data_IF_487640429178
#
_entry.id   IF_487640429178
#
_cell.length_a   1.000
_cell.length_b   1.000
_cell.length_c   1.000
_cell.angle_alpha   90.00
_cell.angle_beta   90.00
_cell.angle_gamma   90.00
#
_symmetry.space_group_name_H-M   'P 1'
#
loop_
_entity.id
_entity.type
_entity.pdbx_description
1 polymer ?
#
# COMPACT_ATOMS: atom_id res chain seq x y z
N UNK A 1 -2.63 45.72 61.38
CA UNK A 1 -2.69 45.26 62.56
C UNK A 1 -3.71 43.56 62.92
N UNK A 2 -3.61 42.64 62.77
CA UNK A 2 -4.32 41.71 63.62
C UNK A 2 -6.14 41.22 62.85
N UNK A 3 -6.48 40.32 62.30
CA UNK A 3 -5.80 38.63 62.69
C UNK A 3 -7.25 38.64 63.66
N UNK A 4 -7.94 37.52 64.07
CA UNK A 4 -8.28 36.27 63.49
C UNK A 4 -9.27 35.37 63.97
N UNK A 5 -10.30 34.50 63.84
CA UNK A 5 -10.80 32.68 64.48
C UNK A 5 -11.80 33.97 65.56
N UNK A 6 -12.68 33.34 65.15
CA UNK A 6 -13.90 32.49 65.55
C UNK A 6 -15.22 31.64 64.75
N UNK A 7 -14.86 30.54 65.29
CA UNK A 7 -16.13 29.53 64.83
C UNK A 7 -16.20 28.48 66.48
N UNK A 8 -16.90 27.64 66.30
CA UNK A 8 -18.10 27.52 66.32
C UNK A 8 -19.13 26.76 67.14
N UNK A 9 -20.06 27.09 66.94
CA UNK A 9 -21.24 25.55 67.32
C UNK A 9 -22.68 26.65 67.76
N UNK A 10 -23.55 26.20 67.03
CA UNK A 10 -25.04 25.94 67.27
C UNK A 10 -25.59 24.95 66.00
N UNK A 11 -27.32 24.47 66.78
CA UNK A 11 -28.35 23.97 66.10
C UNK A 11 -28.43 22.72 65.85
N UNK A 12 -29.29 22.20 66.14
CA UNK A 12 -30.79 21.45 66.08
C UNK A 12 -30.73 20.13 65.33
N UNK A 13 -31.91 19.78 65.07
CA UNK A 13 -32.51 18.63 66.86
C UNK A 13 -33.36 17.14 65.95
N UNK A 14 -33.64 16.48 66.81
CA UNK A 14 -35.03 15.80 67.02
C UNK A 14 -35.01 14.00 66.12
N UNK A 15 -34.90 13.72 66.63
CA UNK A 15 -34.89 12.06 65.97
C UNK A 15 -36.27 11.83 65.70
N UNK A 16 -36.60 11.67 64.59
CA UNK A 16 -37.98 11.05 64.25
C UNK A 16 -38.62 9.13 64.26
N UNK A 17 -39.70 8.80 64.95
CA UNK A 17 -39.82 7.89 64.77
C UNK A 17 -40.44 7.43 63.08
N UNK A 18 -40.68 6.07 63.12
CA UNK A 18 -40.95 5.61 61.64
C UNK A 18 -42.55 5.63 61.05
N UNK A 19 -42.59 6.01 59.50
CA UNK A 19 -43.86 5.64 59.23
C UNK A 19 -43.66 4.12 58.09
N UNK A 20 -44.27 3.37 57.82
CA UNK A 20 -44.34 2.11 57.00
C UNK A 20 -44.45 2.07 55.55
N UNK A 21 -43.88 1.33 55.15
CA UNK A 21 -42.90 0.48 53.87
C UNK A 21 -44.17 1.03 52.64
N UNK A 22 -43.70 0.89 51.70
CA UNK A 22 -44.30 0.24 50.17
C UNK A 22 -43.22 -0.57 49.32
N UNK A 23 -43.45 -1.82 49.07
CA UNK A 23 -43.05 -2.69 48.36
C UNK A 23 -42.20 -2.56 46.78
N UNK A 24 -40.95 -2.77 47.15
CA UNK A 24 -40.75 -3.34 45.92
C UNK A 24 -40.06 -5.04 45.92
N UNK A 25 -40.65 -5.54 44.19
CA UNK A 25 -40.11 -6.71 43.73
C UNK A 25 -38.74 -5.90 43.26
N UNK A 26 -37.77 -6.45 42.87
CA UNK A 26 -36.96 -7.89 42.04
C UNK A 26 -36.44 -8.27 42.66
N UNK A 27 -36.48 -9.73 42.11
CA UNK A 27 -35.45 -10.50 42.30
C UNK A 27 -33.83 -10.62 42.67
N UNK A 28 -33.27 -11.46 43.14
CA UNK A 28 -32.18 -11.62 44.12
C UNK A 28 -31.83 -13.08 44.49
N UNK A 29 -31.93 -14.49 44.27
CA UNK A 29 -30.41 -14.99 44.98
C UNK A 29 -30.40 -16.51 44.30
N UNK A 30 -29.40 -16.71 43.86
CA UNK A 30 -28.81 -17.83 43.65
C UNK A 30 -28.71 -19.28 44.67
N UNK A 31 -28.75 -20.55 43.90
CA UNK A 31 -27.77 -21.79 44.23
C UNK A 31 -28.43 -22.69 43.50
N UNK A 32 -27.64 -23.83 43.07
CA UNK A 32 -25.97 -24.50 42.23
C UNK A 32 -26.19 -25.24 42.04
N UNK A 33 -25.42 -25.86 40.84
CA UNK A 33 -25.34 -27.52 40.29
C UNK A 33 -26.07 -28.27 39.58
N UNK A 34 -25.30 -28.91 38.54
CA UNK A 34 -25.09 -30.38 37.69
C UNK A 34 -25.95 -30.14 36.27
N UNK A 35 -24.43 -29.76 35.24
CA UNK A 35 -23.77 -31.05 34.72
C UNK A 35 -24.24 -31.35 33.80
N UNK A 36 -23.30 -31.19 32.57
CA UNK A 36 -23.03 -32.00 31.50
C UNK A 36 -23.96 -31.79 29.35
N UNK A 37 -23.21 -32.27 28.72
CA UNK A 37 -23.12 -32.13 27.33
C UNK A 37 -23.19 -31.24 26.54
N UNK A 38 -22.36 -30.64 25.76
CA UNK A 38 -22.11 -30.08 24.21
C UNK A 38 -20.87 -29.81 23.39
N UNK A 39 -19.99 -30.02 23.74
CA UNK A 39 -18.48 -29.15 23.20
C UNK A 39 -18.34 -30.25 22.23
N UNK A 40 -18.54 -29.52 20.58
CA UNK A 40 -17.98 -30.11 19.14
C UNK A 40 -17.00 -29.99 19.27
N UNK A 41 -15.72 -31.36 19.08
CA UNK A 41 -14.50 -31.49 18.48
C UNK A 41 -14.68 -30.98 17.33
N UNK A 42 -13.62 -30.18 16.73
CA UNK A 42 -12.48 -29.70 15.76
C UNK A 42 -11.42 -30.83 15.79
N UNK A 43 -11.05 -31.51 14.82
CA UNK A 43 -9.68 -32.43 14.61
C UNK A 43 -9.01 -32.05 14.25
N UNK A 44 -7.91 -31.21 14.71
CA UNK A 44 -6.52 -30.76 14.55
C UNK A 44 -5.77 -31.97 14.25
N UNK A 45 -5.18 -32.01 13.01
CA UNK A 45 -4.40 -32.89 12.12
C UNK A 45 -2.95 -32.98 12.88
N UNK A 46 -2.01 -34.00 13.20
CA UNK A 46 -0.75 -33.79 13.56
C UNK A 46 0.31 -34.21 12.43
N UNK A 47 1.26 -33.80 12.04
CA UNK A 47 2.45 -33.86 10.99
C UNK A 47 3.62 -35.04 11.80
N UNK A 48 4.17 -35.74 10.90
CA UNK A 48 4.62 -37.14 11.32
C UNK A 48 6.23 -36.11 11.23
N UNK A 49 7.05 -36.52 12.02
CA UNK A 49 8.32 -36.77 12.08
C UNK A 49 9.07 -37.68 11.45
N UNK A 50 9.87 -37.96 11.03
CA UNK A 50 10.77 -39.22 10.54
C UNK A 50 12.03 -39.21 10.68
N UNK A 51 12.69 -39.93 11.72
CA UNK A 51 14.14 -40.41 11.62
C UNK A 51 14.33 -41.40 11.05
N UNK A 52 15.16 -41.74 10.32
CA UNK A 52 15.76 -42.43 9.11
C UNK A 52 16.03 -43.97 9.36
N UNK A 53 15.24 -44.89 8.69
CA UNK A 53 16.58 -46.69 8.61
C UNK A 53 16.07 -46.45 6.91
N UNK A 54 17.03 -47.24 6.16
CA UNK A 54 17.11 -48.38 5.18
C UNK A 54 16.86 -48.54 3.78
N UNK A 55 17.89 -48.87 3.09
CA UNK A 55 17.43 -49.51 1.57
C UNK A 55 17.03 -51.20 1.43
N UNK A 56 16.16 -51.17 0.55
CA UNK A 56 17.18 -51.90 0.00
C UNK A 56 16.90 -51.90 -1.64
N UNK A 57 17.79 -52.61 -2.41
CA UNK A 57 18.15 -52.99 -3.48
C UNK A 57 17.46 -53.93 -4.48
N UNK A 58 17.10 -53.26 -5.70
CA UNK A 58 17.03 -54.14 -7.16
C UNK A 58 15.85 -54.95 -7.18
N UNK A 59 14.70 -54.90 -8.53
CA UNK A 59 15.03 -55.98 -9.49
C UNK A 59 13.78 -55.27 -10.44
N UNK A 60 14.66 -55.69 -12.00
CA UNK A 60 14.00 -55.56 -13.18
C UNK A 60 13.25 -56.85 -13.14
N UNK A 61 12.38 -57.33 -14.38
CA UNK A 61 12.21 -57.22 -15.67
C UNK A 61 11.88 -56.39 -16.80
N UNK A 62 12.31 -56.68 -17.71
CA UNK A 62 11.76 -56.68 -18.85
C UNK A 62 10.05 -57.81 -19.65
N UNK A 63 9.04 -57.48 -20.22
CA UNK A 63 8.62 -58.34 -21.31
C UNK A 63 8.04 -57.05 -21.91
N UNK A 64 8.09 -57.39 -23.16
CA UNK A 64 7.73 -56.86 -24.97
C UNK A 64 6.31 -56.38 -24.86
N UNK A 65 6.33 -55.97 -26.27
CA UNK A 65 5.16 -56.34 -27.45
C UNK A 65 3.91 -55.43 -27.20
N UNK A 66 3.10 -55.18 -28.27
CA UNK A 66 3.33 -54.58 -29.86
C UNK A 66 1.88 -53.23 -30.05
N UNK A 67 2.50 -52.68 -31.32
CA UNK A 67 2.24 -52.68 -32.41
C UNK A 67 0.48 -51.43 -32.29
N UNK A 68 0.60 -50.51 -33.29
CA UNK A 68 -0.80 -49.69 -33.21
C UNK A 68 -0.67 -48.36 -34.26
N UNK A 69 0.16 -47.92 -35.26
CA UNK A 69 0.42 -46.87 -35.83
C UNK A 69 -0.41 -46.81 -36.73
N UNK A 70 -1.61 -45.38 -37.61
CA UNK A 70 -1.46 -45.26 -38.69
C UNK A 70 -0.45 -44.17 -39.03
N UNK A 71 -0.42 -43.92 -39.94
CA UNK A 71 1.18 -42.53 -40.80
C UNK A 71 0.66 -41.30 -41.43
N UNK A 72 0.93 -40.43 -41.46
CA UNK A 72 1.20 -39.43 -41.91
C UNK A 72 1.44 -39.53 -43.85
N UNK A 73 1.17 -38.25 -44.19
CA UNK A 73 1.51 -37.45 -45.58
C UNK A 73 1.06 -36.57 -46.22
N UNK A 74 1.13 -35.85 -47.19
CA UNK A 74 2.78 -35.48 -47.65
C UNK A 74 3.05 -33.82 -47.63
N UNK A 75 4.29 -33.47 -47.70
CA UNK A 75 4.92 -32.37 -48.04
C UNK A 75 5.35 -31.95 -49.62
N UNK A 76 5.72 -30.88 -49.87
CA UNK A 76 5.61 -30.40 -50.94
C UNK A 76 7.27 -29.80 -50.97
N UNK A 77 7.94 -29.82 -51.74
CA UNK A 77 9.61 -29.80 -52.10
C UNK A 77 9.59 -28.95 -53.00
N UNK A 78 10.13 -27.92 -53.49
CA UNK A 78 11.44 -28.05 -53.51
C UNK A 78 11.51 -26.60 -54.25
N UNK A 79 13.14 -25.46 -54.60
CA UNK A 79 14.38 -25.89 -54.69
C UNK A 79 15.13 -24.53 -54.70
N UNK A 80 16.23 -24.36 -53.71
CA UNK A 80 17.24 -24.11 -54.38
C UNK A 80 17.60 -22.84 -55.43
N UNK A 81 18.88 -22.19 -55.18
CA UNK A 81 20.10 -22.50 -55.25
C UNK A 81 21.10 -20.80 -55.12
N UNK A 82 22.28 -21.43 -54.56
CA UNK A 82 23.66 -20.37 -54.40
C UNK A 82 23.79 -19.00 -54.51
N UNK A 83 24.93 -18.51 -53.65
CA UNK A 83 26.10 -18.02 -53.74
C UNK A 83 26.59 -16.65 -54.69
N UNK A 84 27.20 -15.74 -54.64
CA UNK A 84 27.84 -15.02 -55.28
C UNK A 84 28.89 -13.88 -54.62
N UNK A 85 30.16 -14.44 -54.26
CA UNK A 85 30.59 -12.78 -53.62
C UNK A 85 30.96 -11.98 -54.70
N UNK A 86 31.50 -10.90 -54.49
CA UNK A 86 32.33 -10.19 -55.37
C UNK A 86 32.76 -8.55 -54.80
N UNK A 87 33.48 -8.16 -54.92
CA UNK A 87 34.29 -7.15 -54.02
C UNK A 87 34.48 -5.75 -55.11
N UNK A 88 34.66 -4.67 -54.30
CA UNK A 88 35.42 -3.38 -54.89
C UNK A 88 34.38 -1.83 -55.26
N UNK A 89 35.37 -1.24 -55.33
CA UNK A 89 35.32 0.00 -55.32
C UNK A 89 34.76 1.07 -55.86
N UNK A 90 35.29 2.84 -55.42
CA UNK A 90 35.43 3.86 -55.83
C UNK A 90 34.63 4.59 -56.78
N UNK A 91 34.13 5.79 -56.35
CA UNK A 91 34.81 7.49 -56.84
C UNK A 91 33.61 7.98 -57.84
N UNK A 92 33.08 8.63 -57.63
CA UNK A 92 32.52 9.33 -59.00
C UNK A 92 31.38 10.67 -58.66
N UNK A 93 32.33 12.01 -58.73
CA UNK A 93 31.39 12.99 -58.69
C UNK A 93 30.66 13.61 -59.92
N UNK A 94 29.32 14.18 -59.38
CA UNK A 94 28.24 15.17 -60.70
C UNK A 94 28.64 16.29 -60.93
N UNK A 95 28.75 16.69 -61.93
CA UNK A 95 29.30 17.86 -62.84
C UNK A 95 28.28 19.59 -62.11
N UNK A 96 29.05 20.29 -62.44
CA UNK A 96 28.52 21.74 -62.07
C UNK A 96 28.33 21.85 -63.56
N UNK A 97 27.16 22.98 -63.61
CA UNK A 97 27.06 24.43 -64.47
C UNK A 97 25.32 24.45 -64.75
N UNK A 98 24.98 25.90 -64.98
CA UNK A 98 25.44 26.53 -64.48
C UNK A 98 24.13 27.71 -64.15
N UNK A 99 24.31 29.17 -63.64
CA UNK A 99 23.39 29.89 -62.91
C UNK A 99 22.57 30.91 -64.03
N UNK A 100 21.52 30.71 -63.52
CA UNK A 100 20.34 31.86 -64.02
C UNK A 100 19.65 32.71 -63.47
N UNK A 101 20.07 34.29 -63.72
CA UNK A 101 20.04 35.39 -62.65
C UNK A 101 18.35 35.49 -63.15
N UNK A 102 17.24 35.72 -62.66
CA UNK A 102 15.82 36.49 -62.73
C UNK A 102 15.65 37.07 -61.27
N UNK A 103 15.53 38.93 -61.06
CA UNK A 103 15.25 39.46 -60.04
C UNK A 103 13.56 39.43 -59.41
N UNK A 104 13.39 38.66 -58.38
CA UNK A 104 12.26 39.07 -57.59
C UNK A 104 12.57 39.13 -56.09
N UNK A 105 11.51 40.33 -56.19
CA UNK A 105 10.67 41.49 -55.15
C UNK A 105 11.35 40.71 -53.70
N UNK A 106 11.91 41.57 -52.97
CA UNK A 106 11.61 41.34 -51.46
C UNK A 106 10.02 41.19 -50.96
N UNK A 107 9.89 40.48 -50.42
CA UNK A 107 8.84 39.94 -49.34
C UNK A 107 10.04 39.22 -48.08
N UNK A 108 9.56 40.19 -47.16
CA UNK A 108 9.99 39.68 -45.65
C UNK A 108 8.88 38.63 -45.23
N UNK A 109 8.96 37.50 -45.82
CA UNK A 109 8.21 35.94 -45.09
C UNK A 109 8.88 35.83 -43.77
N UNK A 110 8.15 36.27 -43.19
CA UNK A 110 8.55 35.93 -41.31
C UNK A 110 8.62 34.60 -41.62
N UNK A 111 9.99 33.99 -40.85
CA UNK A 111 9.91 32.57 -40.30
C UNK A 111 9.36 32.07 -39.54
N UNK A 112 7.78 31.54 -39.63
CA UNK A 112 7.06 31.21 -38.85
C UNK A 112 7.89 29.74 -38.01
N UNK A 113 8.03 30.24 -36.68
CA UNK A 113 8.58 28.80 -35.86
C UNK A 113 8.30 27.90 -35.97
N UNK A 114 8.96 26.99 -36.53
CA UNK A 114 8.74 25.48 -36.84
C UNK A 114 7.89 24.81 -35.60
N UNK A 115 6.75 24.28 -35.29
CA UNK A 115 6.05 23.46 -34.44
C UNK A 115 6.72 22.61 -33.66
N UNK A 116 7.22 23.30 -32.67
CA UNK A 116 8.33 22.34 -31.64
C UNK A 116 7.94 20.98 -31.87
N UNK A 117 9.30 19.98 -32.00
CA UNK A 117 8.80 18.83 -32.27
C UNK A 117 8.15 18.25 -30.92
N UNK A 118 6.66 17.60 -31.04
CA UNK A 118 5.82 17.06 -29.67
C UNK A 118 5.95 16.00 -29.76
N UNK A 119 6.88 15.19 -29.19
CA UNK A 119 6.68 13.37 -29.29
C UNK A 119 4.76 13.09 -29.24
N UNK A 120 4.58 12.48 -30.05
CA UNK A 120 3.51 11.58 -30.33
C UNK A 120 2.70 11.54 -29.06
N UNK A 121 1.54 11.65 -28.92
CA UNK A 121 0.81 11.76 -27.26
C UNK A 121 0.37 10.49 -27.85
N UNK A 122 0.21 9.14 -27.32
CA UNK A 122 -0.74 7.99 -27.82
C UNK A 122 -1.72 7.89 -26.80
N UNK A 123 -2.62 8.36 -27.65
CA UNK A 123 -4.16 8.34 -27.23
C UNK A 123 -4.60 7.29 -26.60
N UNK A 124 -4.86 6.53 -25.50
CA UNK A 124 -5.83 5.39 -25.39
C UNK A 124 -6.83 5.76 -25.14
N UNK A 125 -7.91 4.72 -25.95
CA UNK A 125 -9.48 4.82 -25.97
C UNK A 125 -9.91 4.30 -24.78
N UNK A 126 -9.62 4.27 -23.54
CA UNK A 126 -10.13 3.92 -22.22
C UNK A 126 -11.14 4.68 -22.09
N UNK A 127 -12.67 4.47 -21.64
CA UNK A 127 -13.56 5.58 -21.21
C UNK A 127 -13.20 5.68 -19.95
N UNK A 128 -12.21 6.08 -19.38
CA UNK A 128 -12.36 6.77 -17.96
C UNK A 128 -11.84 8.11 -18.06
N UNK A 129 -13.08 9.07 -17.59
CA UNK A 129 -13.20 10.31 -17.68
C UNK A 129 -12.26 10.95 -16.18
N UNK A 130 -11.67 12.01 -16.57
CA UNK A 130 -10.72 12.43 -15.47
C UNK A 130 -11.11 13.16 -14.40
N UNK A 131 -11.33 12.47 -13.33
CA UNK A 131 -11.76 13.31 -11.89
C UNK A 131 -11.41 14.97 -12.03
N UNK A 132 -12.45 15.65 -11.93
CA UNK A 132 -12.43 17.53 -12.30
C UNK A 132 -12.48 17.78 -10.71
N UNK A 133 -12.46 18.99 -10.72
CA UNK A 133 -12.35 19.59 -9.49
C UNK A 133 -13.51 19.87 -8.80
N UNK A 134 -15.07 19.47 -9.21
CA UNK A 134 -15.73 18.95 -8.52
C UNK A 134 -15.73 17.72 -7.67
N UNK A 135 -15.16 16.69 -8.16
CA UNK A 135 -15.02 15.44 -7.03
C UNK A 135 -13.94 16.06 -5.62
N UNK A 136 -13.45 17.06 -5.64
CA UNK A 136 -12.59 18.00 -4.81
C UNK A 136 -13.51 18.28 -4.00
N UNK A 137 -14.20 19.18 -4.55
CA UNK A 137 -15.48 20.23 -3.76
C UNK A 137 -16.24 19.09 -3.32
N UNK A 138 -16.82 17.89 -3.58
CA UNK A 138 -17.51 17.10 -3.52
C UNK A 138 -16.79 16.33 -1.89
N UNK A 139 -15.36 16.27 -1.59
CA UNK A 139 -14.97 15.79 -0.80
C UNK A 139 -14.73 16.97 0.68
N UNK A 140 -14.62 17.61 0.04
CA UNK A 140 -14.45 18.85 0.95
C UNK A 140 -15.71 18.84 1.60
N UNK A 141 -16.80 19.60 0.71
CA UNK A 141 -18.09 19.24 1.60
C UNK A 141 -18.74 18.19 2.65
N UNK A 142 -18.37 16.66 2.57
CA UNK A 142 -18.35 15.58 2.82
C UNK A 142 -17.29 15.82 4.24
N UNK A 143 -16.16 16.05 4.07
CA UNK A 143 -15.54 16.53 5.02
C UNK A 143 -16.24 17.25 6.19
N UNK A 144 -16.82 18.68 5.67
CA UNK A 144 -17.05 19.87 6.51
C UNK A 144 -18.44 18.77 7.41
N UNK A 145 -19.01 18.42 6.30
CA UNK A 145 -20.28 17.10 7.24
C UNK A 145 -19.72 16.43 8.07
N UNK A 146 -18.93 15.25 7.71
CA UNK A 146 -18.13 15.21 9.03
C UNK A 146 -17.86 15.45 10.16
N UNK A 147 -17.35 16.76 10.24
CA UNK A 147 -16.79 17.43 11.38
C UNK A 147 -18.26 17.73 12.00
N UNK A 148 -19.37 18.14 11.44
CA UNK A 148 -20.56 18.48 12.23
C UNK A 148 -21.02 17.34 12.77
N UNK A 149 -20.96 16.17 12.30
CA UNK A 149 -21.64 14.66 12.98
C UNK A 149 -21.17 13.72 13.61
N UNK A 150 -19.35 14.31 13.78
CA UNK A 150 -19.08 13.10 14.76
C UNK A 150 -17.87 14.25 16.04
N UNK A 151 -18.25 13.21 17.10
CA UNK A 151 -17.50 14.25 18.07
C UNK A 151 -15.91 14.35 18.11
N UNK A 152 -15.03 13.10 16.91
CA UNK A 152 -13.58 13.06 17.55
C UNK A 152 -13.21 12.96 16.27
N UNK A 153 -11.96 13.46 16.27
CA UNK A 153 -11.13 13.48 14.69
C UNK A 153 -9.87 12.95 15.12
N UNK A 154 -9.76 12.29 14.68
CA UNK A 154 -7.92 11.46 14.92
C UNK A 154 -7.24 11.89 13.32
N UNK A 155 -5.56 12.47 13.62
CA UNK A 155 -4.93 12.10 12.55
C UNK A 155 -4.17 10.98 13.12
N UNK A 156 -3.89 10.38 11.68
CA UNK A 156 -3.60 8.97 11.68
C UNK A 156 -2.76 9.03 10.75
N UNK A 157 -1.51 8.29 11.06
CA UNK A 157 0.00 8.12 9.96
C UNK A 157 -0.31 6.83 9.41
N UNK A 158 -0.12 6.16 8.33
CA UNK A 158 -0.28 4.38 8.28
C UNK A 158 1.61 4.49 7.01
N UNK A 159 2.19 2.91 7.96
CA UNK A 159 2.99 2.67 7.17
C UNK A 159 2.83 1.51 6.25
N UNK A 160 3.26 1.48 4.75
CA UNK A 160 3.08 0.39 3.91
C UNK A 160 1.78 0.66 2.98
N UNK A 161 1.20 1.35 3.19
CA UNK A 161 -0.43 1.55 2.89
C UNK A 161 -0.62 0.63 1.60
N UNK A 162 -1.46 0.01 1.41
CA UNK A 162 -2.70 -0.90 1.12
C UNK A 162 -3.65 -0.99 0.51
N UNK A 163 -4.42 -0.33 -0.40
CA UNK A 163 -5.63 -0.09 -0.71
C UNK A 163 -6.51 -1.29 -0.35
N UNK A 164 -6.07 -2.32 -0.96
CA UNK A 164 -6.91 -3.77 0.37
C UNK A 164 -7.23 -3.65 1.60
N UNK A 165 -6.05 -3.17 2.13
CA UNK A 165 -5.73 -3.33 3.77
C UNK A 165 -6.69 -2.02 4.39
N UNK A 166 -6.62 -1.33 3.14
CA UNK A 166 -7.26 0.12 4.00
C UNK A 166 -8.75 0.07 3.91
N UNK A 167 -9.14 -0.75 2.93
CA UNK A 167 -10.99 -1.29 2.51
C UNK A 167 -11.15 -2.22 4.05
N UNK A 168 -10.10 -3.06 4.27
CA UNK A 168 -10.66 -3.76 5.44
C UNK A 168 -10.95 -2.87 6.96
N UNK A 169 -10.14 -2.04 7.28
CA UNK A 169 -10.09 -1.31 7.84
C UNK A 169 -11.44 -0.22 7.73
N UNK A 170 -11.57 0.01 6.97
CA UNK A 170 -13.05 0.82 6.48
C UNK A 170 -14.20 -0.26 7.14
N UNK A 171 -14.12 -1.20 6.78
CA UNK A 171 -15.34 -2.74 6.70
C UNK A 171 -15.53 -2.53 8.14
N UNK A 172 -14.31 -2.55 8.86
CA UNK A 172 -14.54 -2.95 10.51
C UNK A 172 -14.92 -1.91 10.78
N UNK A 173 -14.65 -0.20 10.72
CA UNK A 173 -14.86 0.93 11.10
C UNK A 173 -15.98 1.41 10.22
N UNK A 174 -16.83 0.77 10.19
CA UNK A 174 -18.44 1.34 8.77
C UNK A 174 -19.20 2.39 9.96
N UNK A 175 -18.90 2.27 11.17
CA UNK A 175 -19.69 3.10 12.04
C UNK A 175 -18.96 4.91 12.08
N UNK A 176 -17.53 4.83 11.28
CA UNK A 176 -16.63 6.08 11.01
C UNK A 176 -16.76 6.02 9.79
N UNK A 177 -16.04 7.29 10.25
CA UNK A 177 -15.91 7.71 8.50
C UNK A 177 -14.18 8.16 8.20
N UNK A 178 -13.56 7.74 7.48
CA UNK A 178 -12.26 7.56 7.17
C UNK A 178 -11.92 8.01 5.93
N UNK A 179 -11.14 9.05 5.96
CA UNK A 179 -10.39 10.31 4.95
C UNK A 179 -9.26 9.63 4.23
N UNK A 180 -8.73 9.29 3.25
CA UNK A 180 -7.09 9.08 3.39
C UNK A 180 -7.02 9.55 1.74
N UNK A 181 -6.90 11.07 1.12
CA UNK A 181 -6.62 11.38 0.03
C UNK A 181 -5.84 12.82 0.31
N UNK A 182 -5.54 13.24 -0.93
CA UNK A 182 -4.66 14.34 -1.00
C UNK A 182 -4.40 15.36 0.04
N UNK A 183 -3.53 15.50 1.31
CA UNK A 183 -3.70 16.29 2.27
C UNK A 183 -3.89 17.84 2.65
N UNK A 184 -3.58 18.61 1.44
CA UNK A 184 -3.73 20.48 0.94
C UNK A 184 -5.15 19.84 0.47
N UNK A 185 -5.98 18.98 -0.34
CA UNK A 185 -7.64 19.27 0.20
C UNK A 185 -7.95 19.19 1.40
N UNK A 186 -7.87 18.16 1.74
CA UNK A 186 -7.51 17.76 3.77
C UNK A 186 -8.07 19.20 4.48
N UNK A 187 -6.58 19.95 4.26
CA UNK A 187 -6.34 21.28 4.81
C UNK A 187 -7.22 21.93 4.48
N UNK A 188 -7.88 22.55 3.57
CA UNK A 188 -8.30 23.54 2.77
C UNK A 188 -10.05 23.15 3.34
N UNK A 189 -10.19 22.05 3.39
CA UNK A 189 -11.64 21.68 4.00
C UNK A 189 -11.68 21.70 5.49
N UNK A 190 -10.55 21.58 6.16
CA UNK A 190 -10.88 21.94 8.05
C UNK A 190 -10.25 23.11 8.06
N UNK A 191 -9.12 24.12 7.28
CA UNK A 191 -8.55 25.70 7.32
C UNK A 191 -7.23 25.28 7.96
N UNK A 192 -6.34 26.56 6.99
CA UNK A 192 -5.33 26.52 7.04
C UNK A 192 -4.31 27.58 8.44
N UNK A 193 -5.57 28.48 8.51
CA UNK A 193 -5.22 29.63 9.79
C UNK A 193 -6.59 29.26 10.38
N UNK A 194 -6.14 30.25 11.70
CA UNK A 194 -7.09 30.88 12.38
C UNK A 194 -7.89 31.14 11.90
N UNK A 195 -8.13 32.17 10.66
CA UNK A 195 -8.78 33.24 10.40
C UNK A 195 -9.97 32.11 9.30
N UNK A 196 -9.23 31.02 9.03
CA UNK A 196 -9.79 29.91 7.51
C UNK A 196 -10.64 28.94 8.28
N UNK A 197 -10.70 28.55 9.69
CA UNK A 197 -10.99 27.41 10.37
C UNK A 197 -12.55 27.43 10.75
N UNK A 198 -13.02 26.16 9.96
CA UNK A 198 -14.22 25.76 9.95
C UNK A 198 -14.89 25.51 11.47
N UNK A 199 -13.86 25.39 12.67
CA UNK A 199 -14.00 25.22 13.71
C UNK A 199 -13.20 25.91 14.36
N UNK A 200 -13.04 26.09 15.77
CA UNK A 200 -12.00 26.12 16.71
C UNK A 200 -11.31 25.52 17.17
N UNK A 201 -9.63 25.49 16.74
CA UNK A 201 -8.31 25.04 16.84
C UNK A 201 -8.35 23.52 16.09
N UNK A 202 -9.06 23.63 14.96
CA UNK A 202 -8.90 22.97 13.90
C UNK A 202 -8.16 22.90 12.56
N UNK A 203 -7.28 24.11 12.76
CA UNK A 203 -6.14 24.40 11.83
C UNK A 203 -4.99 23.94 12.35
N UNK A 204 -4.82 23.73 13.92
CA UNK A 204 -4.12 22.95 14.50
C UNK A 204 -4.08 21.64 13.94
N UNK A 205 -5.26 20.74 13.62
CA UNK A 205 -5.06 19.29 12.59
C UNK A 205 -4.78 19.82 11.37
N UNK A 206 -4.40 19.93 10.79
CA UNK A 206 -4.20 20.72 9.45
C UNK A 206 -2.59 20.68 9.57
N UNK A 207 -2.16 21.27 10.52
CA UNK A 207 -0.86 21.50 10.46
C UNK A 207 -0.07 19.97 10.05
N UNK A 208 -0.67 19.23 10.81
CA UNK A 208 0.21 17.81 10.87
C UNK A 208 -0.33 16.72 10.14
N UNK A 209 -0.91 17.63 8.91
CA UNK A 209 -1.12 16.67 7.80
C UNK A 209 -0.22 16.63 6.72
N UNK A 210 0.61 16.19 6.52
CA UNK A 210 1.89 15.73 6.22
C UNK A 210 1.92 14.42 5.91
N UNK A 211 2.95 13.86 5.11
CA UNK A 211 3.27 12.34 4.45
C UNK A 211 2.10 11.43 3.86
N UNK A 212 1.99 10.28 4.59
CA UNK A 212 1.29 9.36 4.61
C UNK A 212 0.43 9.57 5.55
N UNK A 213 -0.82 10.17 5.67
CA UNK A 213 -1.61 10.52 6.83
C UNK A 213 -3.32 10.82 6.34
N UNK A 214 -4.51 10.40 7.35
CA UNK A 214 -5.28 10.59 6.93
C UNK A 214 -6.00 11.06 8.35
N UNK A 215 -7.48 11.18 8.00
CA UNK A 215 -8.28 11.43 8.85
C UNK A 215 -9.37 10.39 9.49
N UNK A 216 -9.60 10.00 10.43
CA UNK A 216 -10.45 9.42 11.11
C UNK A 216 -11.54 10.35 12.00
N UNK A 217 -12.84 10.07 11.55
CA UNK A 217 -14.05 10.79 12.47
C UNK A 217 -14.74 9.53 13.24
N UNK A 218 -14.97 9.99 13.92
CA UNK A 218 -15.92 8.84 15.08
C UNK A 218 -16.55 9.49 16.25
N UNK A 219 -16.95 8.42 16.97
CA UNK A 219 -17.59 8.67 18.53
C UNK A 219 -17.38 7.79 19.49
N UNK A 220 -16.50 7.05 19.06
CA UNK A 220 -15.66 6.02 19.74
C UNK A 220 -14.37 6.72 20.73
N UNK A 221 -14.19 6.38 22.18
CA UNK A 221 -13.51 7.22 22.94
C UNK A 221 -12.17 6.73 22.06
N UNK A 222 -11.27 7.20 22.87
CA UNK A 222 -9.53 7.53 22.58
C UNK A 222 -8.96 5.84 22.67
N UNK A 223 -9.68 5.51 23.39
CA UNK A 223 -9.12 4.06 24.10
C UNK A 223 -9.19 3.03 23.40
N UNK A 224 -11.00 2.97 22.75
CA UNK A 224 -11.20 2.17 22.22
C UNK A 224 -10.64 1.97 20.90
N UNK A 225 -10.28 3.06 19.94
CA UNK A 225 -9.52 3.53 18.75
C UNK A 225 -8.14 2.96 19.06
N UNK A 226 -7.41 3.52 20.21
CA UNK A 226 -5.59 3.12 20.25
C UNK A 226 -5.89 1.48 20.62
N UNK A 227 -6.39 1.10 21.37
CA UNK A 227 -6.54 -0.44 21.40
C UNK A 227 -6.89 -1.11 19.78
N UNK A 228 -7.68 -1.28 19.45
CA UNK A 228 -8.12 -1.33 17.63
C UNK A 228 -7.13 -1.14 17.01
N UNK A 229 -6.00 -0.44 17.08
CA UNK A 229 -5.24 0.43 15.55
C UNK A 229 -3.96 -0.32 16.28
N UNK A 230 -3.50 -0.14 17.45
CA UNK A 230 -2.26 -0.87 17.71
C UNK A 230 -2.84 -2.79 17.94
N UNK A 231 -3.23 -3.15 17.49
CA UNK A 231 -3.59 -4.54 17.32
C UNK A 231 -3.79 -5.27 15.86
N UNK A 232 -4.40 -4.03 15.46
CA UNK A 232 -4.12 -4.24 13.76
C UNK A 232 -3.11 -4.09 12.92
N UNK A 233 -2.54 -5.12 12.93
CA UNK A 233 -1.26 -5.38 11.93
C UNK A 233 -1.63 -6.16 10.54
N UNK A 234 -0.54 -6.19 9.49
CA UNK A 234 -1.39 -7.10 8.36
C UNK A 234 0.21 -7.06 7.87
N UNK A 235 1.30 -8.45 7.30
CA UNK A 235 2.04 -8.36 6.81
C UNK A 235 1.80 -8.16 5.34
N UNK A 236 2.83 -8.19 4.44
CA UNK A 236 2.82 -7.93 3.34
C UNK A 236 3.63 -7.91 2.43
N UNK A 237 3.80 -8.29 0.88
CA UNK A 237 5.63 -7.96 0.27
C UNK A 237 6.01 -6.77 0.43
N UNK A 238 7.55 -6.39 0.70
CA UNK A 238 8.15 -5.39 0.64
C UNK A 238 8.25 -4.86 -0.65
N UNK A 239 8.68 -3.46 -1.14
CA UNK A 239 8.80 -2.77 -2.70
C UNK A 239 10.14 -2.00 -2.18
N UNK A 240 10.34 -1.81 -3.59
CA UNK A 240 11.49 -1.21 -3.66
C UNK A 240 11.40 0.17 -3.30
N UNK A 241 12.50 0.37 -2.51
CA UNK A 241 12.74 1.22 -1.38
C UNK A 241 12.58 1.08 0.61
N UNK A 242 11.86 0.00 0.46
CA UNK A 242 11.62 -0.54 1.56
C UNK A 242 13.21 -1.24 1.99
N UNK A 243 12.83 -1.02 3.60
CA UNK A 243 14.22 -1.75 4.14
C UNK A 243 13.87 -2.89 4.63
N UNK A 244 14.78 -4.13 4.84
CA UNK A 244 14.42 -5.40 5.07
C UNK A 244 14.53 -5.49 5.86
N UNK A 245 13.61 -6.40 6.79
CA UNK A 245 13.28 -7.14 7.91
C UNK A 245 13.89 -7.75 8.45
N UNK A 246 14.69 -8.83 7.74
CA UNK A 246 15.93 -9.41 7.97
C UNK A 246 16.05 -10.20 7.01
N UNK A 247 17.42 -10.90 6.65
CA UNK A 247 18.09 -11.59 5.78
C UNK A 247 17.81 -12.43 5.04
N UNK A 248 17.74 -12.38 4.09
CA UNK A 248 17.68 -13.60 3.19
C UNK A 248 18.28 -14.09 2.18
N UNK A 249 18.72 -15.11 2.46
CA UNK A 249 19.85 -16.56 1.09
C UNK A 249 18.79 -17.35 0.80
N UNK A 250 18.98 -17.88 -0.61
CA UNK A 250 18.22 -18.75 -1.19
C UNK A 250 19.90 -20.36 -1.66
N UNK A 251 19.35 -20.88 -1.19
CA UNK A 251 20.35 -21.78 -1.15
C UNK A 251 20.18 -22.50 -2.56
N UNK A 252 21.43 -23.37 -3.26
CA UNK A 252 21.84 -23.71 -4.24
C UNK A 252 20.57 -25.02 -4.46
N UNK A 253 19.80 -25.37 -5.65
CA UNK A 253 19.34 -26.67 -5.61
C UNK A 253 17.75 -26.69 -6.93
N UNK A 254 17.20 -27.31 -7.09
CA UNK A 254 16.26 -27.09 -7.82
C UNK A 254 14.98 -26.12 -7.18
N UNK A 255 14.12 -25.24 -7.97
CA UNK A 255 13.38 -24.57 -7.94
C UNK A 255 12.20 -25.07 -8.57
N UNK A 256 11.33 -26.36 -7.95
CA UNK A 256 10.01 -26.59 -8.41
C UNK A 256 9.02 -26.12 -8.42
N UNK A 257 8.69 -24.76 -7.50
CA UNK A 257 7.66 -23.84 -7.40
C UNK A 257 7.80 -23.13 -8.71
N UNK A 258 8.75 -23.18 -9.34
CA UNK A 258 8.45 -22.15 -10.85
C UNK A 258 8.39 -22.67 -11.99
N UNK A 259 7.42 -22.58 -13.20
CA UNK A 259 7.48 -22.89 -13.95
C UNK A 259 8.86 -23.02 -15.18
N UNK A 260 9.03 -23.81 -16.02
CA UNK A 260 10.04 -23.58 -16.55
C UNK A 260 10.33 -22.03 -17.47
N UNK A 261 8.81 -21.80 -17.78
CA UNK A 261 8.97 -20.76 -18.98
C UNK A 261 9.28 -19.01 -17.89
N UNK A 262 9.22 -19.50 -16.66
CA UNK A 262 9.93 -18.39 -15.58
C UNK A 262 11.07 -18.42 -15.07
N UNK A 263 12.30 -19.01 -16.04
CA UNK A 263 13.36 -19.02 -15.67
C UNK A 263 13.95 -17.42 -16.24
N UNK A 264 14.06 -17.58 -18.16
CA UNK A 264 14.67 -16.27 -18.37
C UNK A 264 13.91 -14.99 -17.30
N UNK A 265 13.09 -15.02 -16.70
CA UNK A 265 12.82 -13.76 -15.92
C UNK A 265 13.35 -13.75 -14.58
N UNK A 266 13.36 -15.12 -13.76
CA UNK A 266 14.68 -14.94 -13.29
C UNK A 266 16.02 -14.93 -13.05
N UNK A 267 16.40 -14.91 -14.21
CA UNK A 267 17.71 -14.76 -14.93
C UNK A 267 18.25 -12.90 -14.76
N UNK A 268 16.74 -12.49 -15.43
CA UNK A 268 16.49 -11.37 -16.15
C UNK A 268 16.70 -10.11 -14.35
N UNK A 269 16.10 -10.64 -13.06
CA UNK A 269 16.21 -9.99 -11.76
C UNK A 269 17.42 -10.37 -10.91
N UNK A 270 18.70 -11.23 -11.63
CA UNK A 270 20.16 -11.53 -11.12
C UNK A 270 20.19 -12.81 -10.59
N UNK A 271 19.34 -13.78 -10.34
CA UNK A 271 19.56 -15.15 -9.82
C UNK A 271 20.47 -16.25 -11.31
N UNK A 272 21.18 -16.33 -10.96
CA UNK A 272 22.34 -17.45 -11.16
C UNK A 272 21.37 -19.30 -11.10
N UNK A 273 20.27 -18.70 -12.50
CA UNK A 273 19.68 -20.04 -12.77
C UNK A 273 19.67 -20.65 -13.86
N UNK A 274 19.61 -21.92 -13.81
CA UNK A 274 19.48 -23.03 -15.19
C UNK A 274 18.43 -23.62 -15.41
N UNK A 275 17.94 -24.12 -16.62
CA UNK A 275 16.98 -24.94 -17.07
C UNK A 275 18.19 -26.81 -17.03
N UNK A 276 17.99 -27.18 -16.15
CA UNK A 276 18.31 -28.84 -15.29
C UNK A 276 17.21 -29.61 -15.46
N UNK A 277 17.41 -30.50 -16.43
CA UNK A 277 16.25 -31.42 -17.15
C UNK A 277 14.83 -31.16 -17.22
N UNK A 278 14.88 -29.74 -17.62
CA UNK A 278 13.37 -28.71 -17.66
C UNK A 278 12.82 -28.80 -16.48
N UNK A 279 14.05 -28.68 -15.20
CA UNK A 279 13.25 -27.82 -13.87
C UNK A 279 14.15 -26.72 -13.58
N UNK A 280 14.16 -25.45 -13.39
CA UNK A 280 14.61 -24.15 -12.73
C UNK A 280 15.52 -24.94 -11.97
N UNK A 281 17.15 -24.42 -12.10
CA UNK A 281 17.74 -24.47 -10.87
C UNK A 281 18.48 -23.56 -10.72
N UNK A 282 18.59 -23.31 -9.35
CA UNK A 282 19.80 -22.32 -8.65
C UNK A 282 21.49 -22.68 -8.90
N UNK A 283 22.14 -22.67 -9.38
CA UNK A 283 23.48 -22.82 -9.68
C UNK A 283 24.30 -22.61 -8.51
N UNK A 284 24.33 -21.77 -7.51
CA UNK A 284 24.58 -20.99 -6.75
C UNK A 284 24.17 -20.74 -5.62
N UNK A 285 24.71 -20.33 -4.24
CA UNK A 285 23.89 -19.79 -3.02
C UNK A 285 23.63 -18.18 -3.78
N UNK A 286 22.45 -17.70 -3.47
CA UNK A 286 22.24 -16.21 -3.60
C UNK A 286 21.70 -15.60 -2.53
N UNK A 287 22.44 -14.06 -1.94
CA UNK A 287 21.85 -13.53 -0.94
C UNK A 287 20.99 -12.72 -1.62
N UNK A 288 19.90 -12.34 -1.23
CA UNK A 288 18.83 -11.51 -2.12
C UNK A 288 18.93 -9.92 -1.15
N UNK A 289 18.79 -10.43 -0.19
CA UNK A 289 19.23 -8.81 0.75
C UNK A 289 19.42 -9.34 2.52
N UNK A 290 20.50 -8.16 3.13
CA UNK A 290 20.39 -8.26 3.95
C UNK A 290 19.54 -7.13 5.32
N UNK A 291 19.73 -7.68 6.18
CA UNK A 291 19.11 -6.77 7.33
C UNK A 291 18.79 -5.47 7.36
N UNK A 292 18.12 -4.60 7.23
CA UNK A 292 18.41 -3.06 7.02
C UNK A 292 18.59 -2.73 5.76
N UNK A 293 19.00 -3.19 4.90
CA UNK A 293 18.97 -3.03 3.72
C UNK A 293 17.91 -2.65 2.85
N UNK A 294 17.88 -1.08 2.22
CA UNK A 294 17.23 -0.65 0.73
C UNK A 294 16.75 -1.84 -0.09
N UNK A 295 15.81 -1.99 -0.58
CA UNK A 295 15.81 -3.04 -1.55
C UNK A 295 15.70 -2.76 -2.94
N UNK A 296 16.17 -3.13 -3.78
CA UNK A 296 16.11 -2.80 -5.25
C UNK A 296 14.88 -3.37 -5.47
N UNK A 297 13.82 -2.79 -6.85
CA UNK A 297 13.62 -3.46 -7.89
C UNK A 297 13.05 -4.57 -7.97
N UNK A 298 14.30 -5.35 -7.79
CA UNK A 298 14.92 -6.50 -8.56
C UNK A 298 14.42 -7.34 -7.43
N UNK A 299 15.13 -6.96 -6.34
CA UNK A 299 15.53 -7.61 -4.84
C UNK A 299 14.06 -7.68 -4.00
N UNK A 300 13.23 -7.02 -4.61
CA UNK A 300 11.25 -6.71 -4.23
C UNK A 300 10.73 -7.94 -4.62
N UNK A 301 11.12 -8.12 -5.69
CA UNK A 301 10.63 -8.52 -7.30
C UNK A 301 10.58 -10.08 -7.22
N UNK A 302 11.90 -10.55 -6.55
CA UNK A 302 12.16 -11.82 -6.15
C UNK A 302 11.38 -12.54 -4.56
N UNK A 303 12.04 -11.59 -4.06
CA UNK A 303 11.21 -11.78 -2.34
C UNK A 303 9.92 -12.21 -2.54
N UNK A 304 8.89 -11.46 -3.38
CA UNK A 304 7.35 -11.52 -3.66
C UNK A 304 7.32 -12.95 -4.45
N UNK A 305 8.36 -13.21 -5.29
CA UNK A 305 8.02 -14.34 -6.45
C UNK A 305 8.33 -15.60 -5.17
N UNK A 306 9.04 -15.41 -4.27
CA UNK A 306 9.53 -16.47 -3.29
C UNK A 306 8.69 -16.69 -1.86
N UNK A 307 8.14 -15.16 -1.70
CA UNK A 307 7.25 -15.61 -0.64
C UNK A 307 6.95 -15.12 0.48
N UNK A 308 8.30 -13.95 0.57
CA UNK A 308 9.15 -13.53 1.47
C UNK A 308 8.40 -12.57 1.82
N UNK A 309 7.32 -12.22 2.69
CA UNK A 309 6.58 -10.84 3.23
C UNK A 309 7.84 -10.51 4.20
N UNK A 310 7.52 -9.26 4.30
CA UNK A 310 8.51 -8.37 4.97
C UNK A 310 8.14 -6.66 5.14
N UNK A 311 7.08 -6.44 4.58
CA UNK A 311 6.40 -5.39 4.72
C UNK A 311 5.17 -5.23 5.74
N UNK A 312 4.99 -4.54 6.89
CA UNK A 312 4.37 -4.81 7.95
C UNK A 312 3.47 -3.10 7.56
N UNK A 313 1.66 -3.46 7.48
CA UNK A 313 0.99 -2.40 7.06
C UNK A 313 0.54 -2.31 8.84
N UNK A 314 0.89 -0.89 8.84
CA UNK A 314 0.32 -0.30 10.65
C UNK A 314 -0.22 0.98 10.35
N UNK A 315 -1.36 1.21 11.63
CA UNK A 315 -1.73 2.53 11.46
C UNK A 315 -1.69 2.86 12.58
N UNK A 316 -0.75 4.26 12.50
CA UNK A 316 -0.55 4.71 14.31
C UNK A 316 -1.29 6.40 13.97
N UNK A 317 -2.27 6.22 15.58
CA UNK A 317 -2.63 7.68 15.60
C UNK A 317 -2.25 8.46 16.15
N UNK A 318 -1.81 9.20 15.68
CA UNK A 318 -0.67 10.54 15.62
C UNK A 318 -1.25 11.87 17.33
N UNK A 319 -2.97 12.07 16.40
CA UNK A 319 -3.53 13.18 17.17
C UNK A 319 -4.46 13.07 17.40
N UNK A 320 -5.50 13.59 18.19
CA UNK A 320 -6.86 13.94 18.48
C UNK A 320 -7.46 15.60 18.70
N UNK A 321 -8.44 15.74 18.01
CA UNK A 321 -9.14 16.79 18.27
C UNK A 321 -10.90 16.32 18.31
N UNK A 322 -11.03 16.96 19.65
CA UNK A 322 -12.41 17.04 20.28
C UNK A 322 -13.38 18.26 19.56
N UNK A 323 -14.71 17.55 19.34
CA UNK A 323 -15.48 18.90 18.06
C UNK A 323 -16.41 20.02 19.49
N UNK A 324 -16.25 18.93 21.23
CA UNK A 324 -17.36 19.84 21.40
C UNK A 324 -16.12 20.89 22.67
N UNK A 325 -15.01 20.51 22.71
CA UNK A 325 -14.58 21.51 23.79
C UNK A 325 -13.37 22.04 23.03
N UNK A 326 -13.21 21.64 21.49
CA UNK A 326 -11.87 22.45 21.02
C UNK A 326 -10.69 22.30 21.09
N UNK A 327 -10.55 21.22 22.30
CA UNK A 327 -9.47 20.53 22.41
C UNK A 327 -8.91 19.68 21.46
N UNK A 328 -7.10 20.12 21.02
CA UNK A 328 -6.10 19.29 20.65
C UNK A 328 -5.45 18.54 21.74
N UNK A 329 -5.49 17.14 21.41
CA UNK A 329 -4.33 16.51 22.17
C UNK A 329 -3.30 15.79 21.09
N UNK A 330 -1.68 15.57 21.34
CA UNK A 330 -1.31 14.36 20.58
C UNK A 330 -1.09 13.20 20.98
N UNK A 331 -0.96 12.62 20.62
CA UNK A 331 -1.27 10.74 21.14
C UNK A 331 -0.33 10.10 21.67
N UNK A 332 0.66 10.38 20.17
CA UNK A 332 1.89 9.45 20.31
C UNK A 332 2.89 10.78 19.65
N UNK A 333 4.26 10.88 21.00
CA UNK A 333 5.34 11.73 20.44
C UNK A 333 6.08 11.25 19.43
N UNK A 334 6.19 11.05 18.61
CA UNK A 334 7.48 10.85 17.43
C UNK A 334 8.43 11.25 18.45
N UNK A 335 9.39 10.03 18.25
CA UNK A 335 10.40 10.03 18.86
C UNK A 335 11.34 9.76 17.41
N UNK A 336 11.07 10.27 16.45
CA UNK A 336 12.01 10.04 15.52
C UNK A 336 11.37 11.15 14.20
N UNK A 337 12.07 11.88 13.13
CA UNK A 337 12.29 12.89 12.40
C UNK A 337 11.21 14.30 13.07
N UNK A 338 12.19 14.83 13.53
CA UNK A 338 12.89 15.84 12.98
C UNK A 338 13.94 15.78 11.89
N UNK A 339 13.59 15.85 10.45
CA UNK A 339 14.23 16.30 9.56
C UNK A 339 13.88 16.32 8.35
N UNK A 340 13.90 17.75 7.30
CA UNK A 340 13.64 17.54 5.96
C UNK A 340 12.42 18.14 5.75
N UNK A 341 12.39 19.81 6.43
CA UNK A 341 11.85 20.59 5.50
C UNK A 341 11.92 20.47 3.93
N UNK A 342 11.69 19.59 3.21
CA UNK A 342 11.70 20.32 1.79
C UNK A 342 10.13 20.97 1.68
N UNK A 343 10.46 22.18 0.96
CA UNK A 343 9.50 23.25 0.36
C UNK A 343 8.82 22.28 -1.11
N UNK A 344 7.97 21.95 -1.00
CA UNK A 344 7.02 21.61 -2.44
C UNK A 344 6.31 23.42 -2.11
N UNK A 345 7.12 24.00 -2.87
CA UNK A 345 6.50 25.22 -3.64
C UNK A 345 6.56 25.05 -4.86
N UNK A 346 5.28 25.38 -5.54
CA UNK A 346 5.73 25.13 -7.17
C UNK A 346 4.80 24.24 -8.13
N UNK A 347 3.95 23.47 -8.27
CA UNK A 347 3.00 24.16 -9.66
C UNK A 347 2.07 23.42 -10.14
N UNK A 348 1.27 24.26 -10.49
CA UNK A 348 0.11 24.37 -11.64
C UNK A 348 -0.92 24.24 -11.24
N UNK A 349 -1.01 25.65 -11.36
CA UNK A 349 -2.69 26.33 -11.90
C UNK A 349 -2.21 27.02 -12.94
N UNK A 350 -2.00 26.74 -13.92
CA UNK A 350 -1.75 27.24 -15.41
C UNK A 350 -3.07 27.02 -15.90
N UNK A 351 -3.99 26.96 -15.93
CA UNK A 351 -5.06 26.46 -17.13
C UNK A 351 -5.75 28.44 -17.04
N UNK A 352 -5.02 28.84 -18.05
CA UNK A 352 -5.93 30.18 -18.70
C UNK A 352 -5.96 29.82 -20.40
N UNK A 353 -6.85 29.97 -20.86
CA UNK A 353 -7.49 29.34 -22.24
C UNK A 353 -7.10 28.33 -23.15
#
# INVERSE_FOLDING_TARGET
>A
MGGSTADPMLAGPRRGGTPPAPQHSPVELAHLVLIDSGRKRQQHHPQPRRHGCARPRSRHPEVLNSAGLPKPLPAQQSRSETQGDYTGTARGSPPVLPAARTAGTSEHHGVGAMPKSKRDRKVSLTRTPRKGLEAKQTLIAELRKCVDTYKYIFVFSVANMRNNKLKDVRNAWKHSRIFFGKNKVMMVALGREPSSEYKENLHKVSKHLRGEVGLLFTNRTKDEVDEWFSKFKEVDFARAGNKATYTVSLDTGPLEQFPHSMEPQLRQLGLPTALKKGVVTLLSDYEVCKEGDVLTPEQARVLKLFGYEMAEFKVTIKFLWNSETGDFQKLVGDATEEEEDEEEEEDDDSNED
#
